data_IF_475920242244
#
_entry.id   IF_475920242244
#
_cell.length_a   1.000
_cell.length_b   1.000
_cell.length_c   1.000
_cell.angle_alpha   90.00
_cell.angle_beta   90.00
_cell.angle_gamma   90.00
#
_symmetry.space_group_name_H-M   'P 1'
#
loop_
_entity.id
_entity.type
_entity.pdbx_description
1 polymer ?
#
# COMPACT_ATOMS: atom_id res chain seq x y z
N UNK A 1 11.24 14.96 22.18
CA UNK A 1 10.56 14.38 20.75
C UNK A 1 11.96 14.61 19.94
N UNK A 2 12.87 14.14 19.47
CA UNK A 2 14.12 13.80 18.56
C UNK A 2 13.60 14.60 17.14
N UNK A 3 13.46 15.73 16.74
CA UNK A 3 13.11 16.23 15.43
C UNK A 3 14.03 15.45 13.92
N UNK A 4 13.84 14.43 14.13
CA UNK A 4 13.61 13.44 12.93
C UNK A 4 12.87 13.19 11.98
N UNK A 5 13.43 14.08 10.64
CA UNK A 5 12.42 14.57 9.62
C UNK A 5 12.72 12.74 8.94
N UNK A 6 11.63 11.60 8.89
CA UNK A 6 11.69 10.69 7.88
C UNK A 6 11.24 10.61 6.40
N UNK A 7 12.63 10.55 5.55
CA UNK A 7 12.06 10.59 4.20
C UNK A 7 10.52 10.00 3.94
N UNK A 8 9.92 9.34 4.29
CA UNK A 8 8.64 8.74 3.51
C UNK A 8 7.47 9.72 4.20
N UNK A 9 7.83 10.29 5.20
CA UNK A 9 6.90 11.39 6.08
C UNK A 9 6.90 12.52 5.17
N UNK A 10 8.10 12.75 4.74
CA UNK A 10 8.57 14.20 3.82
C UNK A 10 7.40 14.22 2.67
N UNK A 11 7.26 13.27 2.13
CA UNK A 11 6.39 13.61 0.72
C UNK A 11 6.83 12.78 -0.54
N UNK A 12 6.15 13.17 -1.15
CA UNK A 12 6.76 12.41 -3.34
C UNK A 12 6.74 10.89 -3.02
N UNK A 13 5.97 10.13 -2.07
CA UNK A 13 5.80 8.29 -2.57
C UNK A 13 5.54 8.40 -3.95
N UNK A 14 6.30 7.29 -4.29
CA UNK A 14 6.06 6.75 -5.98
C UNK A 14 5.63 5.26 -5.62
N UNK A 15 4.36 5.30 -6.40
CA UNK A 15 3.94 3.48 -6.53
C UNK A 15 4.54 3.64 -8.21
N UNK A 16 5.33 2.40 -8.48
CA UNK A 16 5.28 1.72 -9.11
C UNK A 16 4.00 1.33 -10.47
N UNK A 17 3.48 1.25 -11.51
CA UNK A 17 2.68 0.74 -12.41
C UNK A 17 1.94 -0.30 -11.90
N UNK A 18 2.81 -1.35 -11.90
CA UNK A 18 2.29 -2.84 -11.75
C UNK A 18 2.12 -2.87 -10.74
N UNK A 19 2.43 -2.03 -9.22
CA UNK A 19 1.94 -2.13 -8.28
C UNK A 19 0.35 -1.96 -8.11
N UNK A 20 0.19 -0.27 -8.74
CA UNK A 20 -1.24 0.27 -8.55
C UNK A 20 -1.97 -0.52 -9.56
N UNK A 21 -2.01 -1.45 -10.65
CA UNK A 21 -2.69 -2.00 -11.65
C UNK A 21 -2.96 -3.39 -10.61
N UNK A 22 -2.10 -4.18 -9.54
CA UNK A 22 -2.36 -5.24 -8.72
C UNK A 22 -3.33 -4.95 -7.72
N UNK A 23 -3.77 -3.59 -7.17
CA UNK A 23 -4.42 -2.95 -6.14
C UNK A 23 -5.26 -2.77 -6.71
N UNK A 24 -5.81 -2.20 -7.62
CA UNK A 24 -7.09 -2.12 -9.19
C UNK A 24 -7.43 -3.32 -9.31
N UNK A 25 -6.66 -4.32 -9.51
CA UNK A 25 -7.15 -5.86 -9.78
C UNK A 25 -7.73 -5.96 -9.05
N UNK A 26 -7.38 -6.54 -7.87
CA UNK A 26 -7.73 -7.01 -6.11
C UNK A 26 -9.28 -6.29 -5.83
N UNK A 27 -8.97 -5.09 -5.88
CA UNK A 27 -10.17 -4.29 -5.92
C UNK A 27 -11.26 -4.73 -6.58
N UNK A 28 -11.37 -4.85 -8.00
CA UNK A 28 -12.11 -5.74 -8.83
C UNK A 28 -12.78 -6.87 -8.28
N UNK A 29 -11.94 -7.80 -8.01
CA UNK A 29 -11.94 -8.89 -7.19
C UNK A 29 -12.98 -9.14 -6.02
N UNK A 30 -12.42 -7.87 -5.23
CA UNK A 30 -13.16 -8.35 -3.88
C UNK A 30 -14.38 -7.64 -3.86
N UNK A 31 -14.98 -6.53 -5.39
CA UNK A 31 -15.83 -5.92 -5.18
C UNK A 31 -17.31 -7.03 -5.16
N UNK A 32 -18.23 -6.78 -4.12
CA UNK A 32 -18.82 -5.48 -3.36
C UNK A 32 -18.24 -5.16 -2.15
N UNK A 33 -17.10 -5.86 -1.63
CA UNK A 33 -16.46 -5.64 -0.38
C UNK A 33 -15.29 -5.14 -0.89
N UNK A 34 -14.69 -3.97 0.27
CA UNK A 34 -13.17 -3.52 0.09
C UNK A 34 -12.20 -4.61 -0.25
N UNK A 35 -11.20 -4.36 -0.55
CA UNK A 35 -9.98 -5.43 -0.89
C UNK A 35 -8.99 -4.94 0.57
N UNK A 36 -7.91 -5.27 1.01
CA UNK A 36 -6.99 -4.78 1.95
C UNK A 36 -6.06 -5.23 1.23
N UNK A 37 -4.59 -4.63 2.00
CA UNK A 37 -3.23 -4.91 1.80
C UNK A 37 -2.36 -3.68 2.27
N UNK A 38 -0.94 -4.46 2.36
CA UNK A 38 -0.10 -3.20 2.61
C UNK A 38 0.62 -3.14 1.23
N UNK A 39 1.27 -2.26 1.04
CA UNK A 39 2.67 -1.59 -0.47
C UNK A 39 4.00 -1.24 0.73
N UNK A 40 5.27 -1.62 -0.07
CA UNK A 40 6.04 -1.58 0.61
C UNK A 40 7.51 -1.12 -0.52
N UNK A 41 8.53 -0.67 -0.17
CA UNK A 41 9.62 -0.48 -0.88
C UNK A 41 11.08 -0.68 -0.13
N UNK A 42 11.87 -0.52 -1.22
CA UNK A 42 13.38 -1.03 -0.81
C UNK A 42 13.53 0.21 0.52
N UNK A 43 14.35 -0.22 1.62
CA UNK A 43 15.33 0.68 2.46
C UNK A 43 16.01 1.26 2.02
N UNK A 44 16.63 1.16 1.37
CA UNK A 44 17.57 2.29 0.33
C UNK A 44 16.87 3.80 -0.61
N UNK A 45 15.37 3.13 -0.84
CA UNK A 45 14.87 4.04 -1.50
C UNK A 45 13.16 4.58 -1.32
N UNK A 46 13.47 5.36 0.32
CA UNK A 46 12.22 5.20 0.78
C UNK A 46 10.63 5.74 0.67
N UNK A 47 11.27 6.65 -0.62
CA UNK A 47 10.18 7.29 -1.28
C UNK A 47 9.67 6.29 -2.45
N UNK A 48 10.35 5.32 -2.67
CA UNK A 48 9.67 4.14 -4.17
C UNK A 48 8.90 3.04 -3.16
N UNK A 49 7.32 2.52 -3.73
CA UNK A 49 6.68 1.73 -3.45
C UNK A 49 6.58 0.85 -4.40
N UNK A 50 7.12 -0.51 -4.55
CA UNK A 50 7.77 -1.63 -5.73
C UNK A 50 7.11 -2.58 -5.66
N UNK A 51 6.54 -3.05 -4.45
CA UNK A 51 5.88 -4.11 -3.94
C UNK A 51 4.55 -3.82 -3.02
N UNK A 52 3.92 -5.46 -3.39
CA UNK A 52 2.62 -5.53 -2.43
C UNK A 52 2.17 -6.90 -1.67
N UNK A 53 1.31 -6.64 -0.71
CA UNK A 53 0.65 -7.87 -0.02
C UNK A 53 -0.57 -7.77 0.32
N UNK A 54 -1.66 -8.16 -0.62
CA UNK A 54 -3.05 -8.79 -0.19
C UNK A 54 -3.29 -9.52 1.10
N UNK A 55 -3.74 -8.22 2.24
CA UNK A 55 -4.98 -8.95 2.63
C UNK A 55 -6.08 -9.44 3.05
N UNK A 56 -7.01 -10.17 3.99
CA UNK A 56 -8.49 -10.33 4.34
C UNK A 56 -8.55 -9.02 5.18
N UNK A 57 -9.64 -8.43 4.37
CA UNK A 57 -10.61 -7.43 5.67
C UNK A 57 -11.09 -8.03 6.45
N UNK A 58 -10.16 -7.64 7.48
CA UNK A 58 -11.06 -8.40 8.64
C UNK A 58 -12.17 -7.70 9.23
N UNK A 59 -12.44 -6.34 8.40
CA UNK A 59 -13.31 -5.43 9.30
C UNK A 59 -14.82 -5.93 8.71
N UNK A 60 -14.43 -7.01 7.40
CA UNK A 60 -15.91 -7.95 6.97
C UNK A 60 -16.34 -8.72 7.59
N UNK A 61 -15.56 -8.93 8.79
CA UNK A 61 -16.21 -9.97 9.50
C UNK A 61 -17.76 -9.31 10.79
N UNK A 62 -17.55 -7.73 10.86
CA UNK A 62 -18.63 -7.08 11.53
C UNK A 62 -19.72 -7.00 10.47
N UNK A 63 -19.62 -7.19 9.11
CA UNK A 63 -20.60 -6.37 8.12
C UNK A 63 -21.76 -8.11 7.88
#
# INVERSE_FOLDING_TARGET
>A
MSGESFPWIAGDLRIDKDVMDEIEQHALECYPSESCGFVFGPAAEPSLLDALQREENEADKYH
#
